data_IF_965631811873
#
_entry.id   IF_965631811873
#
_cell.length_a   1.000
_cell.length_b   1.000
_cell.length_c   1.000
_cell.angle_alpha   90.00
_cell.angle_beta   90.00
_cell.angle_gamma   90.00
#
_symmetry.space_group_name_H-M   'P 1'
#
loop_
_entity.id
_entity.type
_entity.pdbx_description
1 polymer ?
#
# COMPACT_ATOMS: atom_id res chain seq x y z
N UNK A 1 -13.13 13.89 13.08
CA UNK A 1 -12.03 13.24 13.73
C UNK A 1 -11.77 11.50 12.82
N UNK A 2 -12.46 11.63 11.12
CA UNK A 2 -11.66 10.53 10.20
C UNK A 2 -10.06 10.78 10.01
N UNK A 3 -9.95 12.06 10.44
CA UNK A 3 -8.35 12.26 9.70
C UNK A 3 -7.05 11.17 10.56
N UNK A 4 -7.23 11.13 11.82
CA UNK A 4 -6.43 10.00 12.57
C UNK A 4 -6.35 8.66 12.23
N UNK A 5 -7.48 8.08 12.03
CA UNK A 5 -7.74 6.64 11.19
C UNK A 5 -7.24 6.94 9.67
N UNK A 6 -7.76 7.78 9.15
CA UNK A 6 -7.45 8.07 7.26
C UNK A 6 -5.61 8.12 7.66
N UNK A 7 -4.99 9.14 8.09
CA UNK A 7 -3.30 9.06 8.19
C UNK A 7 -3.35 7.73 8.71
N UNK A 8 -3.41 7.00 9.63
CA UNK A 8 -2.64 5.20 10.37
C UNK A 8 -2.56 4.31 9.10
N UNK A 9 -4.21 4.65 8.50
CA UNK A 9 -4.04 4.23 7.27
C UNK A 9 -3.41 4.17 6.09
N UNK A 10 -3.15 5.63 6.01
CA UNK A 10 -2.22 6.45 4.62
C UNK A 10 -0.95 5.73 4.79
N UNK A 11 -0.27 6.63 6.04
CA UNK A 11 0.81 6.10 6.03
C UNK A 11 1.46 5.04 7.19
N UNK A 12 0.23 4.22 7.69
CA UNK A 12 0.94 2.50 7.70
C UNK A 12 1.59 1.87 7.00
N UNK A 13 0.63 1.83 5.56
CA UNK A 13 1.32 0.36 5.02
C UNK A 13 2.42 0.68 4.40
N UNK A 14 2.77 2.51 3.82
CA UNK A 14 4.17 2.99 3.21
C UNK A 14 5.47 2.52 4.59
N UNK A 15 4.95 3.04 5.90
CA UNK A 15 5.71 2.42 6.75
C UNK A 15 5.68 1.06 6.72
N UNK A 16 4.91 0.33 7.04
CA UNK A 16 4.96 -0.93 7.25
C UNK A 16 5.77 -1.69 5.81
N UNK A 17 5.55 -1.22 4.90
CA UNK A 17 6.37 -1.82 3.68
C UNK A 17 7.78 -1.60 4.00
N UNK A 18 8.65 -0.23 4.54
CA UNK A 18 9.38 0.15 4.52
C UNK A 18 10.28 -0.57 5.72
N UNK A 19 9.43 -1.08 6.40
CA UNK A 19 9.82 -1.77 7.60
C UNK A 19 9.97 -3.37 7.80
N UNK A 20 9.53 -3.82 7.29
CA UNK A 20 9.71 -5.18 6.46
C UNK A 20 10.11 -5.51 5.07
N UNK A 21 10.63 -4.40 4.39
CA UNK A 21 12.18 -4.16 3.92
C UNK A 21 13.22 -4.04 4.38
N UNK A 22 13.44 -3.57 5.45
CA UNK A 22 14.58 -3.66 6.28
C UNK A 22 14.61 -4.94 6.98
N UNK A 23 13.94 -5.74 6.94
CA UNK A 23 14.06 -6.73 8.15
C UNK A 23 14.67 -7.55 6.90
N UNK A 24 15.64 -8.70 7.77
CA UNK A 24 16.07 -9.55 6.52
C UNK A 24 15.22 -11.08 5.84
N UNK A 25 14.01 -11.18 6.71
CA UNK A 25 12.75 -11.97 6.49
C UNK A 25 12.10 -11.29 5.17
N UNK A 26 11.74 -10.05 5.31
CA UNK A 26 11.06 -9.64 4.42
C UNK A 26 11.50 -9.67 2.81
N UNK A 27 13.15 -9.01 3.47
CA UNK A 27 13.76 -8.78 2.25
C UNK A 27 14.20 -10.15 0.92
N UNK A 28 14.19 -11.32 2.05
CA UNK A 28 13.98 -13.04 1.19
C UNK A 28 12.77 -13.13 0.92
N UNK A 29 12.10 -12.75 0.97
CA UNK A 29 10.29 -12.95 0.36
C UNK A 29 10.29 -12.01 -0.73
N UNK A 30 10.34 -10.62 -0.54
CA UNK A 30 10.29 -10.12 -1.74
C UNK A 30 11.32 -10.03 -2.61
N UNK A 31 12.58 -10.55 -2.26
CA UNK A 31 13.68 -10.91 -3.69
C UNK A 31 13.42 -12.30 -4.18
N UNK A 32 12.25 -13.57 -3.30
CA UNK A 32 11.47 -14.86 -4.38
C UNK A 32 10.50 -13.92 -5.11
N UNK A 33 9.39 -13.38 -4.54
CA UNK A 33 8.51 -12.97 -5.25
C UNK A 33 9.08 -12.33 -6.66
N UNK A 34 9.72 -10.92 -6.26
CA UNK A 34 10.31 -10.20 -7.20
C UNK A 34 11.94 -10.38 -7.28
N UNK A 35 11.96 -10.87 -8.98
CA UNK A 35 13.77 -10.76 -9.03
C UNK A 35 14.05 -9.23 -9.20
N UNK A 36 13.88 -8.70 -8.37
CA UNK A 36 14.60 -7.29 -8.55
C UNK A 36 14.20 -6.64 -7.33
N UNK A 37 15.08 -5.10 -7.41
CA UNK A 37 14.34 -3.99 -6.49
C UNK A 37 13.90 -3.03 -7.26
N UNK A 38 13.32 -3.01 -8.43
CA UNK A 38 12.78 -2.27 -9.13
C UNK A 38 11.06 -2.39 -9.10
N UNK A 39 10.22 -3.41 -9.14
CA UNK A 39 8.73 -4.07 -9.26
C UNK A 39 8.71 -3.44 -7.41
N UNK A 40 9.15 -3.89 -6.40
CA UNK A 40 8.97 -3.24 -5.15
C UNK A 40 8.61 -2.09 -5.06
N UNK A 41 9.99 -1.30 -5.70
CA UNK A 41 9.75 -0.26 -5.59
C UNK A 41 8.54 1.06 -6.39
N UNK A 42 8.29 0.03 -7.31
CA UNK A 42 7.23 0.43 -8.37
C UNK A 42 5.70 0.50 -7.25
N UNK A 43 5.66 -0.66 -6.90
CA UNK A 43 4.49 -0.99 -5.70
C UNK A 43 4.43 -0.27 -4.73
N UNK A 44 5.04 0.09 -4.07
CA UNK A 44 5.41 1.08 -3.08
C UNK A 44 4.59 2.41 -3.54
N UNK A 45 5.19 3.16 -4.46
CA UNK A 45 4.60 4.19 -4.95
C UNK A 45 3.27 4.31 -5.29
N UNK A 46 2.96 3.37 -6.30
CA UNK A 46 1.43 3.22 -6.53
C UNK A 46 0.55 2.57 -6.38
N UNK A 47 0.72 0.89 -5.76
CA UNK A 47 -0.19 0.15 -4.75
C UNK A 47 0.81 -0.34 -3.41
N UNK A 48 1.00 0.28 -2.04
CA UNK A 48 1.60 -0.32 -1.23
C UNK A 48 0.53 -0.89 -0.51
N UNK A 49 -0.30 -1.46 -0.28
CA UNK A 49 -1.38 -2.35 -0.18
C UNK A 49 -1.16 -3.65 -0.49
N UNK A 50 -1.65 -3.73 -2.24
CA UNK A 50 -1.21 -5.09 -2.64
C UNK A 50 -0.11 -5.78 -2.84
N UNK A 51 1.31 -4.80 -2.73
CA UNK A 51 2.54 -4.97 -2.73
C UNK A 51 3.02 -5.91 -1.76
N UNK A 52 2.46 -5.23 -0.52
CA UNK A 52 2.41 -5.75 0.86
C UNK A 52 1.50 -6.82 0.81
N UNK A 53 0.41 -7.47 0.55
CA UNK A 53 -0.23 -8.45 0.80
C UNK A 53 0.43 -9.56 -0.36
N UNK A 54 1.00 -9.07 -1.23
CA UNK A 54 1.13 -10.22 -2.13
C UNK A 54 2.84 -10.98 -1.94
N UNK A 55 3.48 -9.86 -1.17
CA UNK A 55 4.91 -10.69 -0.46
C UNK A 55 4.51 -11.26 0.58
N UNK A 56 3.20 -10.66 1.66
CA UNK A 56 3.22 -12.42 2.39
C UNK A 56 2.28 -13.21 2.02
N UNK A 57 2.08 -13.32 1.16
CA UNK A 57 1.37 -14.55 0.66
C UNK A 57 1.96 -15.45 -0.18
N UNK A 58 2.81 -14.79 -0.86
CA UNK A 58 3.72 -15.78 -1.72
C UNK A 58 3.88 -16.98 -1.38
N UNK A 59 4.03 -18.00 -2.24
CA UNK A 59 3.26 -18.14 -3.44
C UNK A 59 1.43 -18.24 -3.59
N UNK A 60 1.25 -17.24 -4.20
CA UNK A 60 -0.44 -17.00 -4.19
C UNK A 60 -0.83 -17.97 -4.67
N UNK A 61 -1.92 -19.56 -4.26
CA UNK A 61 -2.62 -19.87 -4.81
C UNK A 61 -4.02 -20.02 -4.43
N UNK A 62 -5.07 -20.30 -5.13
CA UNK A 62 -6.38 -20.90 -5.15
C UNK A 62 -6.98 -19.38 -4.77
N UNK A 63 -7.26 -19.41 -3.00
CA UNK A 63 -8.41 -18.31 -2.38
C UNK A 63 -7.43 -16.81 -2.24
N UNK A 64 -6.48 -16.78 -2.08
CA UNK A 64 -5.69 -15.74 -2.21
C UNK A 64 -5.85 -14.55 -3.04
N UNK A 65 -6.24 -14.77 -4.31
CA UNK A 65 -7.10 -14.17 -5.17
C UNK A 65 -7.77 -12.92 -4.32
N UNK A 66 -8.22 -13.55 -4.05
CA UNK A 66 -9.77 -12.65 -2.96
C UNK A 66 -8.46 -11.56 -2.09
N UNK A 67 -7.33 -11.86 -1.06
CA UNK A 67 -6.90 -11.02 -0.79
C UNK A 67 -6.23 -9.87 -1.00
N UNK A 68 -5.81 -10.44 -2.31
CA UNK A 68 -5.40 -9.53 -3.29
C UNK A 68 -6.37 -8.22 -3.78
N UNK A 69 -7.13 -8.71 -4.31
CA UNK A 69 -8.34 -7.99 -4.91
C UNK A 69 -8.97 -6.94 -3.52
N UNK A 70 -8.84 -7.15 -2.28
CA UNK A 70 -8.86 -6.54 -1.15
C UNK A 70 -8.11 -5.41 -0.65
N UNK A 71 -7.11 -5.98 -1.18
CA UNK A 71 -5.86 -4.78 -0.99
C UNK A 71 -5.49 -3.83 -1.77
N UNK A 72 -5.97 -4.27 -3.04
CA UNK A 72 -6.06 -3.49 -4.43
C UNK A 72 -7.09 -2.01 -4.01
N UNK A 73 -8.71 -2.37 -3.41
CA UNK A 73 -9.55 -2.15 -3.36
C UNK A 73 -9.12 -0.68 -2.34
N UNK A 74 -8.39 -1.51 -1.37
CA UNK A 74 -7.48 -0.27 0.03
C UNK A 74 -6.77 0.72 -0.88
N UNK A 75 -5.87 0.42 -1.95
CA UNK A 75 -4.98 1.17 -2.49
C UNK A 75 -6.10 2.59 -3.22
N UNK A 76 -6.81 1.79 -3.84
CA UNK A 76 -8.49 2.94 -4.48
C UNK A 76 -8.49 3.77 -3.49
N UNK A 77 -9.19 3.36 -2.39
CA UNK A 77 -9.69 3.75 -1.32
C UNK A 77 -8.57 5.08 -0.35
N UNK A 78 -7.48 4.24 -0.61
CA UNK A 78 -6.37 5.37 -0.08
C UNK A 78 -6.35 6.74 -1.03
N UNK A 79 -5.98 6.91 -2.21
CA UNK A 79 -5.84 7.39 -3.14
C UNK A 79 -7.21 8.90 -3.35
N UNK A 80 -8.59 8.15 -2.74
CA UNK A 80 -9.76 9.14 -3.19
C UNK A 80 -9.49 9.66 -1.67
N UNK A 81 -9.11 9.45 -0.49
CA UNK A 81 -9.40 9.91 0.75
C UNK A 81 -8.32 11.04 0.52
N UNK A 82 -7.44 11.48 0.20
CA UNK A 82 -6.31 12.60 -0.13
C UNK A 82 -7.05 13.89 -1.35
N UNK A 83 -7.92 13.10 -2.10
CA UNK A 83 -8.68 13.97 -3.25
C UNK A 83 -9.71 14.59 -1.98
N UNK A 84 -10.40 14.04 -1.03
CA UNK A 84 -11.19 14.66 -0.52
C UNK A 84 -10.70 15.75 0.63
N UNK A 85 -10.05 15.47 1.25
CA UNK A 85 -9.38 16.27 1.74
C UNK A 85 -8.75 17.33 1.80
N UNK A 86 -8.28 17.94 -0.12
CA UNK A 86 -8.25 19.18 -0.73
C UNK A 86 -9.06 19.97 -0.55
N UNK A 87 -10.40 19.62 -0.27
CA UNK A 87 -11.58 20.50 -0.13
C UNK A 87 -11.76 21.00 0.96
N UNK A 88 -11.05 20.53 2.06
CA UNK A 88 -11.07 21.48 3.75
C UNK A 88 -10.68 22.40 3.94
N UNK A 89 -9.68 22.85 2.84
CA UNK A 89 -8.71 23.60 3.35
C UNK A 89 -9.63 24.99 3.50
N UNK A 90 -9.35 26.19 4.01
CA UNK A 90 -9.83 27.08 4.54
C UNK A 90 -9.64 28.19 2.87
N UNK A 91 -10.79 28.64 2.10
CA UNK A 91 -9.46 29.05 0.85
C UNK A 91 -9.16 28.28 -0.51
N UNK A 92 -9.19 27.11 -0.76
CA UNK A 92 -9.22 26.78 -1.65
C UNK A 92 -10.24 27.10 -2.83
N UNK A 93 -9.91 28.03 -3.51
CA UNK A 93 -10.27 27.93 -4.77
C UNK A 93 -9.44 26.69 -5.94
N UNK A 94 -10.44 25.68 -5.82
CA UNK A 94 -10.06 25.04 -7.08
C UNK A 94 -10.98 25.45 -8.47
N UNK A 95 -9.65 24.79 -9.35
CA UNK A 95 -10.29 25.36 -10.88
C UNK A 95 -11.51 25.13 -11.21
#
# INVERSE_FOLDING_TARGET
MCCFFATMMFFGPRLAFLIYWLIPFGYAQINAAFNGWFWPLLGLIFLPWTILMYVIIFPVVGFDWLWLGRAFMADIASYGGGAYNRRRVPGYTGP
#
